data_IF_478828374865
#
_entry.id   IF_478828374865
#
_cell.length_a   1.000
_cell.length_b   1.000
_cell.length_c   1.000
_cell.angle_alpha   90.00
_cell.angle_beta   90.00
_cell.angle_gamma   90.00
#
_symmetry.space_group_name_H-M   'P 1'
#
loop_
_entity.id
_entity.type
_entity.pdbx_description
1 polymer ?
#
# COMPACT_ATOMS: atom_id res chain seq x y z
N UNK A 1 12.34 45.70 32.75
CA UNK A 1 12.14 45.52 30.96
C UNK A 1 10.77 44.46 31.26
N UNK A 2 9.72 45.14 31.19
CA UNK A 2 8.07 44.42 31.34
C UNK A 2 8.09 43.41 30.16
N UNK A 3 8.73 41.71 29.76
CA UNK A 3 8.59 40.92 28.74
C UNK A 3 7.13 41.07 28.55
N UNK A 4 6.46 41.79 27.16
CA UNK A 4 4.81 41.50 27.08
C UNK A 4 4.61 40.24 26.99
N UNK A 5 3.54 39.75 27.92
CA UNK A 5 3.36 38.53 28.02
C UNK A 5 2.38 38.02 26.86
N UNK A 6 2.27 39.31 25.77
CA UNK A 6 1.68 38.86 24.18
C UNK A 6 2.71 37.88 23.47
N UNK A 7 3.82 38.22 23.51
CA UNK A 7 5.25 37.96 23.00
C UNK A 7 5.11 36.48 23.19
N UNK A 8 5.13 35.82 24.51
CA UNK A 8 5.23 34.43 24.85
C UNK A 8 4.01 33.42 23.93
N UNK A 9 2.98 34.09 24.40
CA UNK A 9 1.44 33.75 23.82
C UNK A 9 1.51 33.59 22.11
N UNK A 10 2.04 34.45 21.63
CA UNK A 10 2.66 34.47 20.17
C UNK A 10 3.54 33.34 19.58
N UNK A 11 4.78 33.47 20.41
CA UNK A 11 5.35 31.75 20.38
C UNK A 11 5.15 30.42 20.51
N UNK A 12 4.01 30.40 21.39
CA UNK A 12 3.41 29.13 21.78
C UNK A 12 2.47 28.47 20.81
N UNK A 13 1.70 29.86 20.42
CA UNK A 13 0.62 29.68 19.34
C UNK A 13 1.81 29.07 18.10
N UNK A 14 2.45 29.84 17.83
CA UNK A 14 3.59 29.52 16.57
C UNK A 14 4.32 28.06 16.25
N UNK A 15 4.45 27.52 17.71
CA UNK A 15 4.94 26.68 18.00
C UNK A 15 3.74 25.42 17.72
N UNK A 16 2.58 25.52 17.92
CA UNK A 16 1.18 24.60 17.89
C UNK A 16 0.82 24.46 16.74
N UNK A 17 0.93 25.40 16.04
CA UNK A 17 0.90 25.37 14.60
C UNK A 17 1.88 24.90 13.67
N UNK A 18 3.05 24.83 14.02
CA UNK A 18 4.18 23.70 13.68
C UNK A 18 4.11 22.91 14.04
N UNK A 19 3.72 22.43 15.13
CA UNK A 19 3.52 21.23 15.38
C UNK A 19 2.36 20.35 14.92
N UNK A 20 1.38 21.27 14.53
CA UNK A 20 -0.22 20.65 14.13
C UNK A 20 0.23 20.57 12.47
N UNK A 21 0.76 21.54 11.64
CA UNK A 21 1.30 21.35 10.47
C UNK A 21 1.91 20.15 9.93
N UNK A 22 3.28 19.75 10.92
CA UNK A 22 4.18 18.26 11.11
C UNK A 22 3.20 17.47 11.15
N UNK A 23 2.10 17.34 11.71
CA UNK A 23 1.35 16.47 12.28
C UNK A 23 0.72 16.03 10.89
N UNK A 24 0.02 17.29 10.13
CA UNK A 24 -0.71 16.84 8.86
C UNK A 24 -0.30 16.46 8.61
N UNK A 25 1.22 16.94 7.54
CA UNK A 25 1.86 16.94 7.08
C UNK A 25 2.60 15.01 6.82
N UNK A 26 2.95 14.60 7.66
CA UNK A 26 2.97 13.49 7.49
C UNK A 26 2.31 12.23 7.24
N UNK A 27 1.06 11.56 6.55
CA UNK A 27 0.66 11.00 5.87
C UNK A 27 1.89 11.21 4.12
N UNK A 28 1.53 12.67 3.51
CA UNK A 28 2.61 12.76 2.35
C UNK A 28 3.71 12.18 2.39
N UNK A 29 4.83 13.30 3.81
CA UNK A 29 5.99 12.24 3.65
C UNK A 29 6.22 10.86 3.36
N UNK A 30 5.35 10.32 4.16
CA UNK A 30 5.29 9.21 4.18
C UNK A 30 4.87 8.69 2.19
N UNK A 31 4.02 8.79 1.87
CA UNK A 31 3.65 8.67 0.31
C UNK A 31 5.13 9.02 -0.14
N UNK A 32 6.08 9.94 -0.04
CA UNK A 32 6.95 10.84 -1.11
C UNK A 32 7.90 9.94 -0.51
N UNK A 33 8.38 9.22 0.39
CA UNK A 33 8.87 8.64 1.54
C UNK A 33 9.14 7.29 0.44
N UNK A 34 8.11 6.65 0.54
CA UNK A 34 7.93 5.27 -0.56
C UNK A 34 7.85 5.23 -2.10
N UNK A 35 8.10 6.43 -2.47
CA UNK A 35 7.79 6.80 -3.53
C UNK A 35 9.64 7.03 -4.24
N UNK A 36 10.41 7.74 -3.17
CA UNK A 36 11.41 7.72 -3.34
C UNK A 36 12.05 6.86 -2.80
N UNK A 37 11.67 5.76 -2.08
CA UNK A 37 13.01 4.16 -1.86
C UNK A 37 12.24 3.69 -3.23
N UNK A 38 11.68 3.51 -3.56
CA UNK A 38 11.34 2.84 -4.71
C UNK A 38 11.77 3.38 -6.20
N UNK A 39 11.99 4.57 -6.43
CA UNK A 39 12.70 5.04 -7.74
C UNK A 39 14.61 5.02 -7.05
N UNK A 40 14.94 4.84 -5.76
CA UNK A 40 16.10 4.67 -5.30
C UNK A 40 16.70 3.17 -5.08
N UNK A 41 15.88 2.32 -5.38
CA UNK A 41 15.82 0.88 -5.49
C UNK A 41 16.60 0.52 -4.07
N UNK A 42 15.87 1.43 -2.92
CA UNK A 42 16.28 1.36 -1.71
C UNK A 42 15.70 0.52 -0.51
N UNK A 43 15.43 -1.25 -0.83
CA UNK A 43 14.19 -1.59 0.25
C UNK A 43 14.42 -1.09 1.50
N UNK A 44 15.85 -1.00 2.49
CA UNK A 44 15.83 -0.82 3.68
C UNK A 44 15.03 1.02 3.89
N UNK A 45 14.81 1.45 3.01
CA UNK A 45 13.93 3.09 3.36
C UNK A 45 12.43 2.58 3.45
N UNK A 46 11.52 1.58 2.92
CA UNK A 46 10.78 0.77 2.81
C UNK A 46 10.24 0.94 4.36
N UNK A 47 11.10 0.02 4.97
CA UNK A 47 11.01 -0.23 6.53
C UNK A 47 10.26 1.03 7.63
N UNK A 48 10.77 2.30 6.71
CA UNK A 48 10.18 3.34 8.01
C UNK A 48 9.10 3.98 7.53
N UNK A 49 8.22 3.42 6.17
CA UNK A 49 7.46 4.05 5.89
C UNK A 49 6.09 2.92 5.76
N UNK A 50 6.60 1.30 5.98
CA UNK A 50 5.38 0.65 5.59
C UNK A 50 5.66 -0.42 6.65
N UNK A 51 4.99 -0.88 7.37
CA UNK A 51 4.59 -1.68 8.31
C UNK A 51 4.38 -3.44 7.37
N UNK A 52 5.67 -4.14 7.14
CA UNK A 52 5.34 -5.09 6.57
C UNK A 52 4.58 -6.30 7.36
N UNK A 53 4.92 -6.13 8.28
CA UNK A 53 4.25 -7.28 9.24
C UNK A 53 2.07 -7.05 9.24
N UNK A 54 2.03 -5.46 9.65
CA UNK A 54 0.53 -5.34 9.72
C UNK A 54 0.15 -5.49 8.01
N UNK A 55 0.50 -5.03 7.38
CA UNK A 55 0.40 -5.54 5.60
C UNK A 55 0.08 -7.06 5.11
N UNK A 56 0.97 -8.24 5.37
CA UNK A 56 1.00 -9.37 5.42
C UNK A 56 0.02 -10.03 6.00
N UNK A 57 -0.65 -9.54 6.98
CA UNK A 57 -1.49 -10.08 7.92
C UNK A 57 -3.08 -9.45 7.20
N UNK A 58 -2.80 -8.59 7.15
CA UNK A 58 -3.99 -7.64 6.01
C UNK A 58 -4.52 -8.35 4.57
N UNK A 59 -3.15 -8.24 4.27
CA UNK A 59 -3.35 -9.26 2.63
C UNK A 59 -3.62 -10.59 2.43
N UNK A 60 -3.39 -11.34 3.60
CA UNK A 60 -3.56 -12.77 3.94
C UNK A 60 -5.14 -13.30 4.17
N UNK A 61 -5.61 -12.11 5.10
CA UNK A 61 -7.03 -12.07 5.35
C UNK A 61 -8.02 -11.77 4.43
N UNK A 62 -7.53 -10.78 3.59
CA UNK A 62 -8.26 -10.76 2.25
C UNK A 62 -8.83 -11.42 1.26
N UNK A 63 -7.12 -12.28 1.00
CA UNK A 63 -6.50 -13.10 0.30
C UNK A 63 -7.44 -14.50 -0.09
N UNK A 64 -6.99 -15.03 1.53
CA UNK A 64 -7.40 -16.20 2.53
C UNK A 64 -9.71 -16.20 2.00
N UNK A 65 -10.48 -14.75 2.44
CA UNK A 65 -11.99 -14.40 2.39
C UNK A 65 -12.04 -14.75 0.94
N UNK A 66 -10.83 -14.21 0.00
CA UNK A 66 -11.42 -14.48 -1.80
C UNK A 66 -11.79 -16.32 -1.49
N UNK A 67 -10.59 -16.91 -1.57
CA UNK A 67 -10.26 -18.02 -1.87
C UNK A 67 -11.51 -18.82 -1.25
N UNK A 68 -11.94 -18.45 -0.05
CA UNK A 68 -13.55 -18.95 0.62
C UNK A 68 -14.66 -18.77 -0.17
N UNK A 69 -14.94 -17.56 -0.88
CA UNK A 69 -16.03 -16.84 -1.51
C UNK A 69 -15.83 -17.62 -2.51
N UNK A 70 -14.86 -17.69 -3.76
CA UNK A 70 -14.61 -18.27 -4.63
C UNK A 70 -15.05 -19.70 -5.04
N UNK A 71 -14.64 -20.42 -3.96
CA UNK A 71 -14.98 -21.84 -3.66
C UNK A 71 -16.39 -22.45 -3.58
N UNK A 72 -17.19 -21.34 -3.19
CA UNK A 72 -18.29 -21.73 -2.91
C UNK A 72 -18.61 -22.48 -1.73
N UNK A 73 -20.52 -22.33 -1.37
CA UNK A 73 -20.79 -23.34 -0.21
C UNK A 73 -20.38 -24.82 0.04
N UNK A 74 -20.09 -25.84 -1.05
CA UNK A 74 -20.80 -27.09 -1.13
C UNK A 74 -18.95 -27.68 -0.85
N UNK A 75 -17.97 -26.35 -0.81
CA UNK A 75 -16.35 -26.73 -1.13
C UNK A 75 -16.39 -26.33 0.62
N UNK A 76 -17.12 -25.85 1.17
CA UNK A 76 -16.70 -25.48 2.35
C UNK A 76 -17.41 -26.27 3.54
N UNK A 77 -18.26 -26.98 3.00
CA UNK A 77 -18.81 -27.97 3.51
C UNK A 77 -18.41 -29.75 3.66
N UNK A 78 -17.83 -30.13 2.53
CA UNK A 78 -16.98 -31.53 2.27
C UNK A 78 -15.75 -31.05 2.67
N UNK A 79 -15.65 -32.24 3.52
CA UNK A 79 -13.72 -32.95 3.88
C UNK A 79 -13.19 -33.03 2.98
N UNK A 80 -13.04 -32.83 1.13
CA UNK A 80 -12.07 -33.00 0.69
C UNK A 80 -12.07 -31.17 0.61
N UNK A 81 -13.50 -30.38 0.33
CA UNK A 81 -13.35 -29.29 0.09
C UNK A 81 -12.22 -28.40 1.12
N UNK A 82 -13.02 -28.53 2.21
CA UNK A 82 -12.06 -28.04 3.27
C UNK A 82 -10.86 -28.51 3.06
N UNK A 83 -9.86 -29.52 2.75
CA UNK A 83 -8.65 -29.74 3.09
C UNK A 83 -7.90 -29.22 1.70
N UNK A 84 -9.03 -29.02 0.40
CA UNK A 84 -8.07 -28.26 -0.78
C UNK A 84 -7.94 -26.64 -0.24
N UNK A 85 -9.18 -26.26 0.48
CA UNK A 85 -8.76 -24.91 1.24
C UNK A 85 -8.33 -24.54 1.43
N UNK A 86 -7.66 -25.52 2.69
CA UNK A 86 -6.74 -24.94 3.57
C UNK A 86 -5.26 -25.14 2.60
N UNK A 87 -5.06 -26.34 1.79
CA UNK A 87 -4.34 -26.06 0.82
C UNK A 87 -3.88 -24.61 0.20
N UNK A 88 -4.98 -24.30 -0.52
CA UNK A 88 -4.83 -22.97 -1.25
C UNK A 88 -4.72 -21.71 -0.38
N UNK A 89 -5.49 -22.04 1.01
CA UNK A 89 -4.77 -20.64 1.95
C UNK A 89 -3.67 -20.36 2.21
N UNK A 90 -2.60 -21.91 2.51
CA UNK A 90 -1.45 -22.07 2.78
C UNK A 90 -0.27 -21.80 1.74
N UNK A 91 -0.53 -21.98 0.13
CA UNK A 91 0.31 -21.60 -0.93
C UNK A 91 -0.16 -20.03 -1.04
N UNK A 92 -1.38 -19.17 -1.32
CA UNK A 92 -1.88 -17.96 -0.84
C UNK A 92 -0.64 -17.07 0.50
N UNK A 93 -1.02 -18.18 1.87
CA UNK A 93 -0.34 -17.44 2.71
C UNK A 93 1.90 -17.11 2.34
N UNK A 94 1.89 -18.06 1.84
CA UNK A 94 3.35 -18.47 1.60
C UNK A 94 3.70 -17.20 0.26
N UNK A 95 2.62 -17.37 -0.68
CA UNK A 95 3.11 -16.61 -1.57
C UNK A 95 3.13 -14.59 -0.85
N UNK A 96 2.39 -14.30 -0.54
CA UNK A 96 2.16 -13.04 0.46
C UNK A 96 3.59 -12.92 1.36
N UNK A 97 3.65 -13.87 1.88
CA UNK A 97 5.36 -13.70 2.75
C UNK A 97 6.52 -13.44 1.49
N UNK A 98 6.26 -14.35 0.75
CA UNK A 98 8.13 -13.76 -0.24
C UNK A 98 7.36 -12.60 -1.15
N UNK A 99 6.06 -12.17 -1.23
CA UNK A 99 6.31 -10.80 -2.46
C UNK A 99 5.82 -9.91 -1.33
N UNK A 100 5.52 -9.72 0.06
CA UNK A 100 5.82 -8.62 0.74
C UNK A 100 6.99 -8.42 1.63
N UNK A 101 7.42 -8.56 0.92
CA UNK A 101 9.07 -7.66 1.68
C UNK A 101 9.63 -6.60 1.17
N UNK A 102 10.53 -6.09 1.57
CA UNK A 102 11.28 -4.44 1.20
C UNK A 102 11.45 -4.83 -0.70
N UNK A 103 12.04 -6.10 -0.40
CA UNK A 103 12.64 -6.58 -1.89
C UNK A 103 11.88 -7.07 -2.58
N UNK A 104 11.04 -7.91 -2.05
CA UNK A 104 9.63 -8.07 -3.33
C UNK A 104 9.09 -7.31 -3.98
N UNK A 105 8.24 -6.39 -3.33
CA UNK A 105 7.96 -4.99 -3.39
C UNK A 105 8.68 -4.07 -4.16
N UNK A 106 9.51 -3.84 -4.21
CA UNK A 106 10.51 -3.57 -5.15
C UNK A 106 11.19 -4.06 -6.53
N UNK A 107 10.98 -5.31 -6.54
CA UNK A 107 10.74 -6.17 -8.02
C UNK A 107 9.64 -6.02 -8.26
N UNK A 108 8.72 -6.03 -7.42
CA UNK A 108 7.40 -6.11 -8.72
C UNK A 108 7.15 -4.98 -9.07
N UNK A 109 7.40 -3.62 -8.30
CA UNK A 109 7.34 -2.30 -9.24
C UNK A 109 8.49 -2.04 -10.28
N UNK A 110 9.27 -2.98 -10.13
CA UNK A 110 10.52 -2.63 -11.52
C UNK A 110 10.06 -3.50 -12.38
N UNK A 111 9.79 -4.86 -12.04
CA UNK A 111 9.40 -5.90 -12.56
C UNK A 111 7.82 -5.77 -13.51
N UNK A 112 6.94 -4.74 -13.58
CA UNK A 112 5.63 -4.68 -13.98
C UNK A 112 6.32 -3.44 -15.77
N UNK A 113 7.04 -3.17 -15.60
CA UNK A 113 7.31 -2.99 -16.86
C UNK A 113 8.12 -3.94 -18.26
N UNK A 114 8.73 -4.75 -17.46
CA UNK A 114 9.37 -5.68 -18.32
C UNK A 114 8.10 -7.15 -18.32
N UNK A 115 7.48 -7.19 -17.35
CA UNK A 115 6.71 -8.68 -16.85
C UNK A 115 5.09 -8.08 -17.92
N UNK A 116 5.05 -7.13 -18.07
CA UNK A 116 3.89 -6.61 -19.41
C UNK A 116 4.41 -6.89 -20.70
N UNK A 117 5.57 -6.66 -21.01
CA UNK A 117 6.13 -6.77 -21.98
C UNK A 117 6.19 -8.51 -22.46
N UNK A 118 6.31 -8.97 -21.72
CA UNK A 118 6.53 -10.73 -21.26
C UNK A 118 5.30 -11.60 -21.84
N UNK A 119 4.37 -10.90 -21.32
CA UNK A 119 2.87 -11.73 -21.35
C UNK A 119 2.19 -10.83 -22.36
N UNK A 120 2.68 -10.17 -23.54
CA UNK A 120 2.05 -10.13 -24.70
C UNK A 120 0.91 -8.64 -24.93
N UNK A 121 1.26 -7.65 -23.51
CA UNK A 121 0.66 -6.49 -23.70
C UNK A 121 1.22 -5.68 -24.49
N UNK A 122 1.53 -6.01 -25.68
CA UNK A 122 2.18 -4.73 -26.39
C UNK A 122 0.92 -4.01 -27.22
N UNK A 123 0.79 -2.83 -26.04
CA UNK A 123 0.06 -1.39 -26.06
C UNK A 123 1.17 -0.58 -26.67
N UNK A 124 1.16 -0.43 -28.54
CA UNK A 124 2.29 0.37 -29.01
C UNK A 124 2.59 1.21 -27.82
N UNK A 125 3.41 1.32 -27.23
CA UNK A 125 4.21 2.02 -26.21
C UNK A 125 5.60 2.56 -27.45
N UNK A 126 5.94 3.71 -28.06
CA UNK A 126 6.76 4.01 -28.79
C UNK A 126 8.29 3.59 -28.13
N UNK A 127 8.90 3.00 -28.62
CA UNK A 127 10.03 2.10 -28.58
C UNK A 127 11.04 3.00 -27.98
N UNK A 128 10.91 4.51 -28.00
CA UNK A 128 11.68 5.20 -28.00
C UNK A 128 11.14 6.13 -26.00
N UNK A 129 10.23 5.93 -25.41
CA UNK A 129 10.18 6.52 -24.72
C UNK A 129 10.47 5.68 -22.91
N UNK A 130 10.96 6.56 -21.77
CA UNK A 130 11.76 6.11 -21.00
C UNK A 130 10.85 5.25 -20.06
N UNK A 131 11.11 3.85 -19.69
CA UNK A 131 9.67 3.21 -18.69
C UNK A 131 9.15 4.08 -17.91
N UNK A 132 8.07 4.58 -17.49
CA UNK A 132 7.41 5.73 -16.47
C UNK A 132 8.00 4.96 -15.59
N UNK A 133 8.12 5.93 -14.48
CA UNK A 133 9.00 5.70 -13.14
C UNK A 133 7.14 5.47 -11.75
N UNK A 134 7.62 4.14 -11.82
CA UNK A 134 6.51 3.69 -10.69
C UNK A 134 6.11 4.90 -9.89
N UNK A 135 5.22 5.93 -10.00
CA UNK A 135 4.67 6.52 -8.78
C UNK A 135 3.00 6.20 -8.18
N UNK A 136 3.08 5.03 -7.53
CA UNK A 136 1.66 4.57 -6.73
C UNK A 136 0.90 5.24 -6.15
N UNK A 137 1.45 6.66 -5.84
CA UNK A 137 0.49 7.75 -5.09
C UNK A 137 0.25 8.74 -6.36
N UNK A 138 0.40 8.71 -7.37
CA UNK A 138 0.09 9.62 -8.41
C UNK A 138 -1.66 9.67 -9.14
N UNK A 139 -2.21 10.83 -9.10
CA UNK A 139 -3.59 10.81 -8.93
C UNK A 139 -4.68 10.11 -7.76
N UNK A 140 -3.92 10.24 -6.94
CA UNK A 140 -4.91 9.80 -5.70
C UNK A 140 -5.70 10.64 -5.20
N UNK A 141 -6.96 10.05 -4.54
CA UNK A 141 -7.99 10.91 -3.58
C UNK A 141 -7.45 10.49 -2.22
N UNK A 142 -7.43 11.21 -1.06
CA UNK A 142 -6.91 11.10 0.44
C UNK A 142 -8.23 11.78 0.85
N UNK A 143 -8.27 11.10 2.34
CA UNK A 143 -9.17 11.20 3.09
C UNK A 143 -8.72 11.26 4.73
N UNK A 144 -8.40 11.88 5.60
CA UNK A 144 -8.49 11.71 7.16
C UNK A 144 -9.67 10.98 7.40
N UNK A 145 -9.40 9.82 7.76
CA UNK A 145 -10.43 8.76 8.68
C UNK A 145 -10.18 9.46 10.30
N UNK A 146 -8.99 9.49 10.84
CA UNK A 146 -9.16 9.99 12.19
C UNK A 146 -7.70 10.70 12.35
N UNK A 147 -7.57 11.22 13.29
CA UNK A 147 -6.26 11.95 13.98
C UNK A 147 -5.13 11.32 13.91
N UNK A 148 -5.27 9.40 13.88
CA UNK A 148 -3.96 8.41 13.44
C UNK A 148 -4.55 7.54 12.41
N UNK A 149 -5.06 7.82 11.26
CA UNK A 149 -5.81 7.35 9.93
C UNK A 149 -5.97 7.71 9.07
N UNK A 150 -5.04 7.67 7.93
CA UNK A 150 -5.16 8.37 6.72
C UNK A 150 -5.57 7.43 5.70
N UNK A 151 -6.52 7.60 4.76
CA UNK A 151 -6.81 6.71 3.56
C UNK A 151 -5.98 7.92 1.86
N UNK A 152 -6.09 7.21 0.89
CA UNK A 152 -4.93 7.23 0.35
C UNK A 152 -6.03 6.18 -1.07
N UNK A 153 -6.85 6.65 -2.02
CA UNK A 153 -7.38 6.03 -2.95
C UNK A 153 -7.11 6.03 -3.76
N UNK A 154 -6.92 5.15 -4.91
CA UNK A 154 -6.53 5.06 -6.31
C UNK A 154 -7.78 4.33 -7.20
N UNK A 155 -8.09 5.05 -8.22
CA UNK A 155 -8.75 4.54 -9.35
C UNK A 155 -7.93 3.94 -10.50
N UNK A 156 -8.07 2.75 -11.27
CA UNK A 156 -7.53 2.72 -12.39
C UNK A 156 -8.30 3.31 -13.62
N UNK A 157 -7.98 2.55 -14.31
CA UNK A 157 -8.64 2.86 -15.80
C UNK A 157 -10.09 2.48 -16.04
N UNK A 158 -10.39 0.88 -15.37
CA UNK A 158 -11.05 0.06 -15.40
C UNK A 158 -12.51 0.03 -14.51
N UNK A 159 -11.97 1.68 -13.58
CA UNK A 159 -12.80 1.80 -12.36
C UNK A 159 -12.25 1.20 -11.03
N UNK A 160 -11.22 0.27 -11.18
CA UNK A 160 -11.42 -0.87 -9.80
C UNK A 160 -10.81 0.62 -8.78
N UNK A 161 -10.84 0.37 -7.72
CA UNK A 161 -10.40 1.53 -6.37
C UNK A 161 -9.82 0.62 -5.76
N UNK A 162 -8.41 1.12 -5.63
CA UNK A 162 -7.26 0.52 -4.64
C UNK A 162 -6.96 1.46 -3.39
N UNK A 163 -6.94 1.14 -2.47
CA UNK A 163 -7.03 1.87 -1.16
C UNK A 163 -6.14 1.43 -0.11
N UNK A 164 -5.50 2.84 0.01
CA UNK A 164 -3.91 2.38 0.63
C UNK A 164 -4.22 3.24 2.12
N UNK A 165 -4.16 2.69 2.74
CA UNK A 165 -4.06 3.03 4.64
C UNK A 165 -3.06 3.12 5.51
N UNK A 166 -2.97 4.20 5.47
CA UNK A 166 -1.77 4.57 6.52
C UNK A 166 -2.41 4.81 7.93
N UNK A 167 -1.37 4.31 8.89
CA UNK A 167 -1.49 4.97 10.61
C UNK A 167 -0.29 5.10 11.10
N UNK A 168 -0.97 5.86 12.38
CA UNK A 168 0.02 6.46 12.55
C UNK A 168 0.85 5.71 13.42
N UNK A 169 1.83 5.34 13.72
CA UNK A 169 2.32 4.35 15.09
C UNK A 169 3.56 5.50 15.41
N UNK A 170 3.14 5.81 17.16
CA UNK A 170 4.27 7.10 17.45
C UNK A 170 4.05 8.20 17.07
N UNK A 171 5.16 8.50 16.13
CA UNK A 171 5.39 10.18 15.71
C UNK A 171 5.61 9.92 14.18
N UNK A 172 5.23 8.58 14.07
CA UNK A 172 5.60 8.32 12.34
C UNK A 172 4.67 7.63 11.75
N UNK A 173 4.22 7.86 9.71
CA UNK A 173 2.89 7.48 9.60
C UNK A 173 3.71 6.11 8.72
N UNK A 174 2.87 5.05 8.54
CA UNK A 174 3.18 3.95 8.08
C UNK A 174 2.13 3.25 7.40
N UNK A 175 2.29 2.61 5.99
CA UNK A 175 1.13 2.04 5.18
C UNK A 175 0.73 0.79 5.97
N UNK A 176 -0.28 0.67 6.46
CA UNK A 176 -0.88 -0.52 7.04
C UNK A 176 -1.52 -1.85 6.79
N UNK A 177 -2.12 -1.32 5.96
CA UNK A 177 -2.94 -1.96 4.67
C UNK A 177 -3.05 -1.13 3.34
N UNK A 178 -3.45 -2.75 2.30
CA UNK A 178 -3.74 -1.91 0.86
C UNK A 178 -4.85 -3.15 0.48
N UNK A 179 -5.87 -2.35 0.71
CA UNK A 179 -7.29 -2.85 0.23
C UNK A 179 -7.53 -2.72 -1.06
N UNK A 180 -7.53 -4.28 -1.65
CA UNK A 180 -7.55 -4.70 -3.06
C UNK A 180 -8.91 -4.49 -3.77
N UNK A 181 -9.43 -3.92 -4.91
CA UNK A 181 -10.87 -4.00 -5.37
C UNK A 181 -11.22 -4.98 -5.96
N UNK A 182 -12.66 -5.13 -5.24
CA UNK A 182 -13.55 -6.45 -5.47
C UNK A 182 -13.45 -7.08 -7.16
N UNK A 183 -12.88 -8.63 -6.91
CA UNK A 183 -12.87 -8.69 -8.19
C UNK A 183 -11.42 -9.19 -8.80
N UNK A 184 -10.95 -8.29 -8.06
CA UNK A 184 -8.94 -8.64 -8.54
C UNK A 184 -8.70 -10.37 -8.21
N UNK A 185 -8.32 -10.76 -9.14
CA UNK A 185 -8.01 -12.60 -9.05
C UNK A 185 -6.46 -12.14 -8.54
N UNK A 186 -6.31 -13.31 -7.26
CA UNK A 186 -4.65 -13.82 -7.12
C UNK A 186 -3.88 -13.94 -8.59
N UNK A 187 -4.76 -14.32 -9.30
CA UNK A 187 -4.33 -14.87 -11.34
C UNK A 187 -3.74 -13.48 -10.88
N UNK A 188 -4.00 -12.43 -11.26
CA UNK A 188 -4.05 -11.27 -11.84
C UNK A 188 -1.84 -10.53 -11.08
N UNK A 189 -1.91 -11.33 -10.20
CA UNK A 189 -0.75 -11.50 -9.70
C UNK A 189 0.96 -12.02 -9.92
N UNK A 190 0.09 -13.26 -10.35
CA UNK A 190 0.56 -14.33 -10.33
C UNK A 190 0.92 -14.85 -11.88
N UNK A 191 0.17 -14.32 -12.39
CA UNK A 191 0.03 -14.37 -13.64
C UNK A 191 0.78 -12.90 -14.92
#
# INVERSE_FOLDING_TARGET
MLRKPGFWLSLILLMLLALASLWAAGPWLAMHGINQAIEQRTPAKLEKHIDFAALRISLKAQLADRVIRSAGVDAQSSRLGSLALAAANGLVGASVDTVVTPLGITALLHGQGSWRKAVGHTETADTYSPPARPQPFAGIDWRYESASRFSASRRDRQGHTTVFIFQRQQLRWRLVDIRLPPGWAAADVLG
#
